data_IF_237918344968
#
_entry.id   IF_237918344968
#
_cell.length_a   1.000
_cell.length_b   1.000
_cell.length_c   1.000
_cell.angle_alpha   90.00
_cell.angle_beta   90.00
_cell.angle_gamma   90.00
#
_symmetry.space_group_name_H-M   'P 1'
#
loop_
_entity.id
_entity.type
_entity.pdbx_description
1 polymer ?
#
# COMPACT_ATOMS: atom_id res chain seq x y z
N UNK A 1 0.53 6.94 3.85
CA UNK A 1 1.72 5.95 2.64
C UNK A 1 0.95 6.37 0.93
N UNK A 2 2.19 6.29 0.66
CA UNK A 2 1.45 6.98 -0.80
C UNK A 2 1.37 6.17 -2.34
N UNK A 3 1.69 4.90 -2.30
CA UNK A 3 1.56 3.43 -2.86
C UNK A 3 1.66 2.62 -2.75
N UNK A 4 1.09 1.78 -3.55
CA UNK A 4 1.39 0.37 -3.10
C UNK A 4 1.99 -0.42 -4.46
N UNK A 5 3.32 -1.26 -3.68
CA UNK A 5 4.34 -1.92 -4.60
C UNK A 5 3.38 -2.86 -5.59
N UNK A 6 3.39 -2.67 -7.09
CA UNK A 6 2.93 -3.27 -8.12
C UNK A 6 3.38 -4.42 -8.40
N UNK A 7 5.44 -4.38 -8.03
CA UNK A 7 6.45 -5.71 -8.29
C UNK A 7 7.05 -5.76 -7.69
N UNK A 8 7.40 -7.05 -6.93
CA UNK A 8 8.06 -7.19 -5.96
C UNK A 8 9.51 -6.51 -5.73
N UNK A 9 10.33 -5.56 -5.08
CA UNK A 9 11.20 -5.70 -4.94
C UNK A 9 12.15 -5.70 -3.86
N UNK A 10 13.38 -5.41 -3.79
CA UNK A 10 14.69 -5.60 -2.70
C UNK A 10 15.68 -4.27 -3.10
N UNK A 11 16.49 -4.77 -1.72
CA UNK A 11 17.30 -3.61 -1.69
C UNK A 11 18.11 -3.36 -2.78
N UNK A 12 18.53 -4.45 -3.67
CA UNK A 12 19.14 -3.78 -4.73
C UNK A 12 18.39 -3.00 -5.82
N UNK A 13 17.08 -3.19 -5.47
CA UNK A 13 16.41 -2.76 -7.40
C UNK A 13 16.59 -0.94 -6.86
N UNK A 14 16.89 -0.71 -8.26
CA UNK A 14 17.25 0.88 -8.39
C UNK A 14 16.24 1.72 -8.88
N UNK A 15 14.96 0.49 -9.25
CA UNK A 15 13.68 1.34 -10.36
C UNK A 15 12.63 0.32 -9.12
N UNK A 16 11.13 0.96 -8.75
CA UNK A 16 10.49 0.51 -8.07
C UNK A 16 9.43 0.69 -8.83
N UNK A 17 8.57 -0.04 -8.97
CA UNK A 17 6.91 0.38 -9.43
C UNK A 17 5.82 0.33 -8.27
N UNK A 18 5.19 1.11 -8.76
CA UNK A 18 4.13 1.06 -7.57
C UNK A 18 2.83 1.35 -8.57
N UNK A 19 1.41 1.29 -7.44
CA UNK A 19 0.10 1.93 -8.10
C UNK A 19 0.49 3.26 -7.13
N UNK A 20 -0.19 4.41 -8.08
CA UNK A 20 -0.62 5.52 -7.77
C UNK A 20 -2.11 6.24 -7.63
N UNK A 21 -3.24 5.12 -7.71
CA UNK A 21 -4.37 5.43 -7.88
C UNK A 21 -5.32 3.66 -8.14
N UNK A 22 -6.61 3.71 -7.56
CA UNK A 22 -7.68 2.50 -7.90
C UNK A 22 -7.46 1.79 -6.44
N UNK A 23 -8.77 1.27 -6.66
CA UNK A 23 -8.92 0.29 -5.18
C UNK A 23 -8.66 -0.87 -4.74
N UNK A 24 -8.17 -0.94 -3.46
CA UNK A 24 -7.13 -2.34 -3.41
C UNK A 24 -8.05 -3.10 -2.18
N UNK A 25 -8.50 -4.45 -1.82
CA UNK A 25 -8.84 -5.07 -1.22
C UNK A 25 -8.05 -5.17 -0.12
N UNK A 26 -8.92 -4.95 1.40
CA UNK A 26 -8.13 -4.53 2.57
C UNK A 26 -7.01 -6.38 2.49
N UNK A 27 -7.76 -7.24 2.60
CA UNK A 27 -6.92 -8.34 2.45
C UNK A 27 -6.00 -8.99 1.49
N UNK A 28 -5.83 -7.80 0.47
CA UNK A 28 -4.43 -8.72 -0.71
C UNK A 28 -3.57 -7.79 -0.55
N UNK A 29 -3.53 -6.89 0.54
CA UNK A 29 -2.33 -6.33 0.25
C UNK A 29 -1.87 -6.46 1.70
N UNK A 30 -0.83 -6.69 1.61
CA UNK A 30 0.55 -7.00 2.60
C UNK A 30 0.55 -6.28 3.45
N UNK A 31 0.01 -5.90 4.79
CA UNK A 31 0.33 -4.74 6.07
C UNK A 31 1.37 -5.12 6.75
N UNK A 32 2.08 -4.59 6.58
CA UNK A 32 3.11 -4.25 7.64
C UNK A 32 2.51 -4.59 9.30
N UNK A 33 3.51 -5.53 9.94
CA UNK A 33 3.20 -6.30 11.18
C UNK A 33 3.05 -4.65 12.21
N UNK A 34 3.97 -3.54 12.52
CA UNK A 34 3.78 -2.23 13.00
C UNK A 34 2.31 -1.57 12.71
N UNK A 35 1.56 -2.17 11.79
CA UNK A 35 0.15 -1.70 11.93
C UNK A 35 -0.48 -2.67 12.53
N UNK A 36 -0.70 -2.13 13.86
CA UNK A 36 -1.83 -3.26 14.64
C UNK A 36 -3.11 -2.90 14.78
N UNK A 37 -3.38 -0.89 14.33
CA UNK A 37 -4.63 -0.48 14.30
C UNK A 37 -5.23 -0.62 12.57
N UNK A 38 -6.18 -1.27 12.26
CA UNK A 38 -7.08 -1.67 10.91
C UNK A 38 -7.10 -0.22 10.68
N UNK A 39 -8.17 0.54 11.35
CA UNK A 39 -8.26 2.08 11.19
C UNK A 39 -7.32 2.86 10.15
N UNK A 40 -6.40 2.68 10.80
CA UNK A 40 -4.68 3.09 10.35
C UNK A 40 -4.17 2.68 8.99
N UNK A 41 -4.56 1.45 8.92
CA UNK A 41 -4.51 0.79 7.90
C UNK A 41 -5.64 1.22 6.46
N UNK A 42 -6.73 0.96 6.64
CA UNK A 42 -7.73 1.58 5.97
C UNK A 42 -7.68 2.81 5.75
N UNK A 43 -6.95 4.00 6.31
CA UNK A 43 -6.67 5.05 5.78
C UNK A 43 -5.45 5.77 5.81
N UNK A 44 -4.67 4.71 5.49
CA UNK A 44 -3.16 4.41 5.54
C UNK A 44 -3.06 5.57 3.98
N UNK A 45 -3.97 5.29 3.27
CA UNK A 45 -4.06 6.29 2.22
C UNK A 45 -4.77 7.36 1.68
N UNK A 46 -5.12 7.47 2.67
CA UNK A 46 -6.07 9.00 2.68
C UNK A 46 -4.97 10.00 2.15
N UNK A 47 -5.92 11.14 1.56
CA UNK A 47 -5.50 12.24 0.42
C UNK A 47 -4.81 11.79 -0.75
N UNK A 48 -4.69 10.32 -1.20
CA UNK A 48 -4.16 9.97 -2.27
C UNK A 48 -5.61 9.33 -3.18
N UNK A 49 -5.12 8.87 -4.58
CA UNK A 49 -5.95 8.59 -5.36
C UNK A 49 -6.35 7.49 -5.31
N UNK A 50 -5.58 6.53 -4.23
CA UNK A 50 -5.47 5.37 -3.36
C UNK A 50 -6.31 4.92 -2.47
N UNK A 51 -7.61 3.86 -2.56
CA UNK A 51 -8.83 3.33 -1.47
C UNK A 51 -8.45 2.17 -1.52
N UNK A 52 -8.66 1.65 -0.07
CA UNK A 52 -8.85 0.20 0.49
C UNK A 52 -10.25 -0.09 0.70
N UNK A 53 -10.71 -1.43 -0.06
CA UNK A 53 -12.27 -1.65 0.59
C UNK A 53 -12.23 -3.08 1.37
#
# INVERSE_FOLDING_TARGET
AVGILAVAADQTSTTLTFYKSGSFRYEDVLWPEAASDETKKRTAFAGTAISIV
#
